data_IF_585645014161
#
_entry.id   IF_585645014161
#
_cell.length_a   1.000
_cell.length_b   1.000
_cell.length_c   1.000
_cell.angle_alpha   90.00
_cell.angle_beta   90.00
_cell.angle_gamma   90.00
#
_symmetry.space_group_name_H-M   'P 1'
#
loop_
_entity.id
_entity.type
_entity.pdbx_description
1 polymer ?
#
# COMPACT_ATOMS: atom_id res chain seq x y z
N UNK A 1 -18.58 24.48 -36.94
CA UNK A 1 -18.72 26.23 -37.09
C UNK A 1 -17.57 26.67 -35.79
N UNK A 2 -16.39 26.81 -36.20
CA UNK A 2 -15.25 27.15 -34.75
C UNK A 2 -15.71 28.27 -34.67
N UNK A 3 -16.17 28.80 -33.50
CA UNK A 3 -15.75 30.47 -32.87
C UNK A 3 -14.41 30.31 -32.44
N UNK A 4 -13.26 31.26 -33.40
CA UNK A 4 -12.20 31.47 -33.07
C UNK A 4 -12.38 32.01 -31.83
N UNK A 5 -11.96 31.53 -30.75
CA UNK A 5 -11.71 32.08 -29.38
C UNK A 5 -11.02 33.44 -29.50
N UNK A 6 -11.34 34.77 -29.62
CA UNK A 6 -10.75 36.07 -29.24
C UNK A 6 -10.47 36.21 -27.77
N UNK A 7 -8.80 36.12 -28.07
CA UNK A 7 -8.34 35.93 -26.47
C UNK A 7 -7.64 37.46 -26.52
N UNK A 8 -7.92 38.20 -25.46
CA UNK A 8 -7.80 39.62 -24.87
C UNK A 8 -6.43 39.48 -24.34
N UNK A 9 -5.69 40.29 -25.34
CA UNK A 9 -3.95 39.92 -24.80
C UNK A 9 -3.48 40.70 -23.11
N UNK A 10 -4.09 41.74 -23.20
CA UNK A 10 -4.50 42.64 -21.99
C UNK A 10 -4.53 41.30 -20.80
N UNK A 11 -6.17 41.08 -21.20
CA UNK A 11 -6.37 39.83 -19.76
C UNK A 11 -5.62 39.33 -19.56
N UNK A 12 -4.98 38.24 -20.91
CA UNK A 12 -3.99 37.05 -20.60
C UNK A 12 -3.07 37.43 -19.86
N UNK A 13 -2.20 38.66 -19.83
CA UNK A 13 -1.07 39.10 -19.59
C UNK A 13 -1.02 39.36 -17.74
N UNK A 14 -2.27 40.27 -17.98
CA UNK A 14 -2.59 40.45 -16.47
C UNK A 14 -2.75 39.15 -15.73
N UNK A 15 -3.59 38.15 -16.04
CA UNK A 15 -3.60 36.75 -15.50
C UNK A 15 -2.43 36.03 -15.37
N UNK A 16 -1.46 36.07 -16.56
CA UNK A 16 -0.33 35.31 -16.09
C UNK A 16 0.55 36.21 -15.32
N UNK A 17 0.91 37.57 -14.95
CA UNK A 17 1.30 38.44 -13.94
C UNK A 17 1.11 38.18 -12.68
N UNK A 18 -0.13 37.80 -12.36
CA UNK A 18 -0.98 37.65 -11.37
C UNK A 18 -0.71 36.26 -10.50
N UNK A 19 -0.69 35.11 -11.63
CA UNK A 19 0.02 33.69 -11.55
C UNK A 19 1.31 33.38 -11.22
N UNK A 20 2.09 34.52 -11.72
CA UNK A 20 3.68 34.09 -11.75
C UNK A 20 3.84 35.00 -10.10
N UNK A 21 3.67 35.92 -9.78
CA UNK A 21 3.64 36.83 -8.62
C UNK A 21 2.93 36.31 -7.44
N UNK A 22 2.05 35.32 -7.74
CA UNK A 22 1.17 34.24 -6.50
C UNK A 22 2.01 32.92 -6.63
N UNK A 23 2.53 32.31 -7.41
CA UNK A 23 3.77 31.31 -7.46
C UNK A 23 4.89 32.03 -6.40
N UNK A 24 5.55 32.93 -6.77
CA UNK A 24 6.82 33.38 -6.46
C UNK A 24 6.63 33.79 -4.85
N UNK A 25 5.54 34.12 -4.42
CA UNK A 25 5.20 34.80 -3.10
C UNK A 25 5.65 33.67 -2.36
N UNK A 26 5.29 32.30 -2.80
CA UNK A 26 5.36 30.96 -1.95
C UNK A 26 6.98 30.19 -2.06
N UNK A 27 7.83 31.23 -2.57
CA UNK A 27 9.08 30.73 -3.27
C UNK A 27 9.86 31.21 -1.66
N UNK A 28 10.43 29.75 -0.88
CA UNK A 28 11.26 29.71 0.05
C UNK A 28 12.45 30.49 0.06
N UNK A 29 12.98 30.99 1.15
CA UNK A 29 14.41 31.60 1.35
C UNK A 29 15.72 31.37 -0.05
N UNK A 30 15.47 29.96 0.02
CA UNK A 30 16.84 29.07 -0.25
C UNK A 30 16.67 28.75 -2.03
N UNK A 31 15.17 29.68 -2.72
CA UNK A 31 15.11 29.49 -3.87
C UNK A 31 14.03 27.98 -4.43
N UNK A 32 13.70 27.53 -3.43
CA UNK A 32 12.67 26.24 -3.58
C UNK A 32 11.32 26.06 -3.68
N UNK A 33 10.46 25.49 -3.87
CA UNK A 33 8.94 25.40 -3.48
C UNK A 33 8.53 24.42 -2.51
N UNK A 34 7.94 24.48 -2.31
CA UNK A 34 7.55 23.11 -1.65
C UNK A 34 6.05 23.17 -1.68
N UNK A 35 5.01 21.63 -1.88
CA UNK A 35 3.51 21.79 -2.16
C UNK A 35 3.45 20.48 -1.60
N UNK A 36 2.36 20.33 -0.84
CA UNK A 36 1.55 19.12 -0.46
C UNK A 36 1.22 18.31 -1.73
N UNK A 37 2.24 16.98 -1.78
CA UNK A 37 1.90 15.92 -2.34
C UNK A 37 1.11 14.41 -1.73
N UNK A 38 -0.29 15.04 -2.05
CA UNK A 38 -1.20 13.97 -1.95
C UNK A 38 -1.29 12.69 -2.56
N UNK A 39 -1.53 11.42 -1.86
CA UNK A 39 -1.58 10.53 -2.20
C UNK A 39 -2.82 10.00 -1.88
N UNK A 40 -3.46 8.99 -1.51
CA UNK A 40 -4.67 8.61 -0.94
C UNK A 40 -4.57 7.67 0.08
N UNK A 41 -5.58 7.69 0.57
CA UNK A 41 -5.80 7.09 2.28
C UNK A 41 -4.92 6.17 2.46
N UNK A 42 -4.15 5.33 1.89
CA UNK A 42 -3.22 4.07 2.34
C UNK A 42 -2.25 4.51 3.32
N UNK A 43 -1.29 5.07 2.73
CA UNK A 43 -0.46 5.46 3.30
C UNK A 43 -0.85 6.28 4.65
N UNK A 44 -1.29 7.46 4.74
CA UNK A 44 -1.83 7.65 6.26
C UNK A 44 -2.42 6.69 7.47
N UNK A 45 -3.31 5.26 6.80
CA UNK A 45 -3.96 4.39 7.33
C UNK A 45 -2.87 3.40 7.70
N UNK A 46 -1.68 2.88 6.44
CA UNK A 46 -0.40 2.03 7.07
C UNK A 46 0.63 3.18 7.90
N UNK A 47 0.37 4.55 7.87
CA UNK A 47 1.46 4.46 9.10
C UNK A 47 0.93 4.63 10.47
N UNK A 48 -0.49 4.35 10.95
CA UNK A 48 -1.41 4.45 12.38
C UNK A 48 -0.57 2.37 11.90
N UNK A 49 -1.27 1.68 10.95
CA UNK A 49 -0.82 0.42 10.90
C UNK A 49 0.33 -0.05 11.83
N UNK A 50 1.81 0.61 10.91
CA UNK A 50 2.75 0.24 11.11
C UNK A 50 3.39 0.41 12.90
N UNK A 51 2.81 1.82 13.10
CA UNK A 51 3.29 2.21 14.53
C UNK A 51 2.61 1.00 15.45
N UNK A 52 1.39 0.34 15.24
CA UNK A 52 0.60 -0.62 15.41
C UNK A 52 0.93 -1.65 15.60
N UNK A 53 1.92 -2.44 14.31
CA UNK A 53 2.73 -3.62 13.89
C UNK A 53 3.91 -3.27 14.73
N UNK A 54 4.58 -2.49 15.10
CA UNK A 54 5.49 -2.22 16.27
C UNK A 54 5.77 -2.06 17.89
N UNK A 55 4.40 -1.79 18.08
CA UNK A 55 4.15 -2.02 19.59
C UNK A 55 4.36 -0.46 19.92
N UNK A 56 4.41 0.34 18.94
CA UNK A 56 5.61 1.76 19.32
C UNK A 56 4.42 2.22 20.49
N UNK A 57 4.63 3.31 21.10
CA UNK A 57 3.81 4.71 21.67
C UNK A 57 3.28 5.16 20.89
N UNK A 58 1.91 5.29 20.49
CA UNK A 58 0.98 6.31 19.99
C UNK A 58 1.16 7.75 19.99
N UNK A 59 0.99 8.23 18.74
CA UNK A 59 1.02 9.95 18.86
C UNK A 59 -0.28 10.25 18.49
N UNK A 60 -1.09 10.29 19.81
CA UNK A 60 -2.58 10.05 19.74
C UNK A 60 -3.07 11.67 19.09
N UNK A 61 -2.40 12.94 18.48
CA UNK A 61 -2.50 13.71 18.32
C UNK A 61 -2.34 13.88 16.61
N UNK A 62 -1.73 12.72 16.14
CA UNK A 62 -1.37 12.49 14.22
C UNK A 62 -2.05 11.44 14.02
N UNK A 63 -2.44 10.33 15.26
CA UNK A 63 -3.50 9.26 14.79
C UNK A 63 -5.12 10.40 14.59
N UNK A 64 -5.54 11.01 16.11
CA UNK A 64 -6.96 12.11 16.05
C UNK A 64 -6.61 13.18 14.21
N UNK A 65 -5.90 13.51 13.54
CA UNK A 65 -5.12 13.98 12.76
C UNK A 65 -5.58 13.07 11.79
N UNK A 66 -5.05 12.22 11.10
CA UNK A 66 -5.21 11.41 10.48
C UNK A 66 -6.34 10.48 10.42
N UNK A 67 -7.18 10.19 11.72
CA UNK A 67 -8.55 9.87 11.18
C UNK A 67 -9.36 11.14 10.91
N UNK A 68 -9.63 12.08 11.14
CA UNK A 68 -10.56 13.42 10.62
C UNK A 68 -10.11 13.45 9.50
N UNK A 69 -8.92 13.50 9.05
CA UNK A 69 -8.38 13.16 7.16
C UNK A 69 -9.32 12.25 6.54
N UNK A 70 -8.92 10.98 7.05
CA UNK A 70 -9.68 9.70 6.66
C UNK A 70 -11.28 9.99 6.22
N UNK A 71 -11.99 10.47 7.60
CA UNK A 71 -13.20 10.51 7.89
C UNK A 71 -14.19 10.92 6.67
N UNK A 72 -12.80 12.42 6.33
CA UNK A 72 -13.82 13.69 5.30
C UNK A 72 -13.19 12.74 4.27
N UNK A 73 -12.54 12.33 4.03
CA UNK A 73 -12.32 11.74 2.35
C UNK A 73 -13.56 10.77 2.01
N UNK A 74 -13.91 9.83 2.88
CA UNK A 74 -14.46 8.69 2.83
C UNK A 74 -15.75 8.90 1.56
N UNK A 75 -16.04 8.90 0.41
CA UNK A 75 -16.46 8.83 -0.63
C UNK A 75 -17.80 8.37 -0.89
N UNK A 76 -19.10 8.90 -1.53
CA UNK A 76 -20.33 8.39 -1.45
C UNK A 76 -20.96 6.87 -1.78
N UNK A 77 -20.21 6.41 -1.72
CA UNK A 77 -19.92 4.87 -2.83
C UNK A 77 -19.51 4.00 -1.21
N UNK A 78 -18.92 4.77 0.11
CA UNK A 78 -19.01 3.93 1.17
C UNK A 78 -17.16 3.42 1.37
N UNK A 79 -16.53 3.95 0.62
CA UNK A 79 -15.04 3.01 0.53
C UNK A 79 -14.31 4.71 0.26
N UNK A 80 -12.89 4.11 -0.04
CA UNK A 80 -12.30 5.37 -0.40
C UNK A 80 -11.70 4.74 -1.70
N UNK A 81 -11.43 5.53 -2.67
CA UNK A 81 -10.50 5.52 -4.15
C UNK A 81 -9.08 5.56 -3.22
N UNK A 82 -8.19 5.65 -5.22
CA UNK A 82 -6.92 5.92 -4.98
C UNK A 82 -6.76 7.44 -5.73
N UNK A 83 -7.53 7.85 -6.28
CA UNK A 83 -7.49 9.48 -6.36
C UNK A 83 -8.53 10.17 -5.99
N UNK A 84 -8.91 11.75 -6.15
CA UNK A 84 -9.79 12.32 -5.71
C UNK A 84 -11.20 11.86 -6.96
N UNK A 85 -11.72 12.12 -6.37
CA UNK A 85 -13.47 11.65 -7.56
C UNK A 85 -12.92 10.42 -8.05
N UNK A 86 -12.35 9.38 -7.67
CA UNK A 86 -12.19 7.69 -8.04
C UNK A 86 -13.27 6.54 -8.04
N UNK A 87 -13.03 5.93 -8.12
CA UNK A 87 -13.69 4.60 -8.07
C UNK A 87 -13.80 4.00 -6.63
N UNK A 88 -14.31 2.88 -6.18
CA UNK A 88 -13.93 2.25 -5.09
C UNK A 88 -12.98 1.59 -5.12
N UNK A 89 -11.87 1.46 -3.95
CA UNK A 89 -10.82 0.35 -4.04
C UNK A 89 -11.11 -0.37 -2.67
N UNK A 90 -11.11 -1.84 -3.12
CA UNK A 90 -11.01 -2.74 -1.86
C UNK A 90 -9.76 -2.42 -0.97
N UNK A 91 -8.47 -1.98 -1.35
CA UNK A 91 -7.22 -2.12 -0.85
C UNK A 91 -7.18 -1.27 0.52
N UNK A 92 -7.78 0.44 -0.57
CA UNK A 92 -7.88 1.64 0.09
C UNK A 92 -9.14 1.52 1.43
N UNK A 93 -10.12 1.15 0.93
CA UNK A 93 -11.17 0.43 1.83
C UNK A 93 -11.04 0.27 3.05
N UNK A 94 -10.04 -1.27 2.73
CA UNK A 94 -9.93 -2.04 3.73
C UNK A 94 -8.53 -1.37 4.80
N UNK A 95 -8.01 -0.84 4.34
CA UNK A 95 -6.82 -0.09 5.03
C UNK A 95 -7.31 1.16 5.77
N UNK A 96 -8.14 1.81 4.90
CA UNK A 96 -8.09 2.91 6.50
C UNK A 96 -9.56 2.42 7.18
N UNK A 97 -10.31 1.49 7.10
CA UNK A 97 -11.44 0.82 7.72
C UNK A 97 -10.65 0.08 8.91
N UNK A 98 -9.72 -0.54 8.38
CA UNK A 98 -9.00 -0.77 9.92
C UNK A 98 -7.84 0.16 10.72
N UNK A 99 -7.34 1.09 10.07
CA UNK A 99 -6.87 2.17 10.39
C UNK A 99 -7.54 2.77 11.45
N UNK A 100 -9.06 3.47 10.96
CA UNK A 100 -9.91 4.14 12.09
C UNK A 100 -10.57 3.01 13.23
N UNK A 101 -10.53 1.71 13.25
CA UNK A 101 -10.85 0.66 14.19
C UNK A 101 -9.41 1.18 14.61
N UNK A 102 -8.52 0.70 14.77
CA UNK A 102 -7.13 0.97 15.48
C UNK A 102 -7.52 1.99 16.05
N UNK A 103 -7.18 3.55 15.87
CA UNK A 103 -7.54 4.27 16.22
C UNK A 103 -8.78 4.44 17.38
N UNK A 104 -10.00 3.96 17.36
CA UNK A 104 -11.31 3.81 18.43
C UNK A 104 -12.31 3.67 17.70
N UNK A 105 -12.65 4.07 16.24
CA UNK A 105 -13.82 4.34 15.64
C UNK A 105 -14.53 3.04 15.99
N UNK A 106 -15.83 3.05 16.77
CA UNK A 106 -16.67 2.13 16.96
C UNK A 106 -17.53 1.35 15.28
N UNK A 107 -17.19 -0.08 14.90
CA UNK A 107 -17.60 -0.58 13.66
C UNK A 107 -19.08 -0.29 13.17
N UNK A 108 -19.95 0.32 14.61
CA UNK A 108 -21.00 0.41 14.48
C UNK A 108 -21.55 1.73 13.98
N UNK A 109 -20.27 2.60 13.90
CA UNK A 109 -20.33 4.20 13.22
C UNK A 109 -20.52 4.08 12.03
N UNK A 110 -21.53 5.56 11.72
CA UNK A 110 -21.88 5.28 10.22
C UNK A 110 -21.09 5.35 8.82
N UNK A 111 -19.61 5.66 9.23
CA UNK A 111 -18.46 5.59 8.50
C UNK A 111 -17.99 4.35 8.37
N UNK A 112 -18.27 3.61 9.73
CA UNK A 112 -17.43 2.34 9.59
C UNK A 112 -18.69 1.51 9.12
N UNK A 113 -20.13 1.40 9.52
CA UNK A 113 -21.00 0.71 9.16
C UNK A 113 -21.25 0.43 6.78
N UNK A 114 -20.58 1.72 6.68
CA UNK A 114 -20.97 1.89 5.11
C UNK A 114 -19.74 1.47 4.53
N UNK A 115 -18.59 1.14 5.15
CA UNK A 115 -17.14 0.84 4.76
C UNK A 115 -17.45 -0.49 4.84
N UNK A 116 -17.71 -0.87 6.10
CA UNK A 116 -17.72 -2.65 5.77
C UNK A 116 -18.90 -3.60 4.88
N UNK A 117 -19.81 -2.46 4.85
CA UNK A 117 -21.36 -2.65 4.12
C UNK A 117 -20.42 -3.14 2.26
N UNK A 118 -19.96 -1.67 2.15
CA UNK A 118 -19.14 -1.73 0.69
C UNK A 118 -18.06 -2.86 0.25
N UNK A 119 -17.46 -2.72 1.50
CA UNK A 119 -16.28 -4.10 1.28
C UNK A 119 -16.80 -5.92 0.93
N UNK A 120 -17.72 -5.97 2.02
CA UNK A 120 -18.44 -6.91 1.84
C UNK A 120 -19.23 -7.49 0.46
N UNK A 121 -19.89 -6.09 0.42
CA UNK A 121 -20.71 -6.07 -1.43
C UNK A 121 -19.72 -6.50 -1.95
N UNK A 122 -18.49 -6.02 -2.38
CA UNK A 122 -17.52 -6.40 -3.36
C UNK A 122 -16.87 -7.61 -2.86
N UNK A 123 -16.89 -8.70 -1.80
CA UNK A 123 -16.28 -9.94 -1.83
C UNK A 123 -15.59 -10.05 -0.58
N UNK A 124 -15.50 -8.90 -0.06
CA UNK A 124 -14.58 -8.94 1.37
C UNK A 124 -13.22 -8.62 1.31
N UNK A 125 -12.64 -8.68 2.24
CA UNK A 125 -11.14 -8.29 2.58
C UNK A 125 -10.11 -9.65 1.37
N UNK A 126 -10.86 -10.27 1.31
CA UNK A 126 -9.70 -11.58 -0.05
C UNK A 126 -9.89 -11.10 -1.10
N UNK A 127 -10.61 -10.17 -1.59
CA UNK A 127 -10.02 -9.27 -2.60
C UNK A 127 -9.48 -8.17 -2.86
N UNK A 128 -8.85 -7.87 -1.45
CA UNK A 128 -7.77 -6.96 -1.75
C UNK A 128 -5.91 -7.19 -2.69
N UNK A 129 -5.67 -6.41 -3.03
CA UNK A 129 -4.45 -6.41 -3.52
C UNK A 129 -3.51 -6.91 -2.55
N UNK A 130 -2.21 -7.38 -3.22
CA UNK A 130 -1.41 -8.40 -2.70
C UNK A 130 -0.37 -7.25 -1.21
N UNK A 131 -0.30 -6.08 -1.31
CA UNK A 131 0.16 -5.67 -0.56
C UNK A 131 -0.49 -5.66 0.98
N UNK A 132 -1.99 -5.26 0.78
CA UNK A 132 -2.98 -5.60 1.34
C UNK A 132 -3.05 -6.58 1.98
N UNK A 133 -2.91 -8.12 1.24
CA UNK A 133 -2.81 -9.06 2.16
C UNK A 133 -1.55 -9.42 3.15
N UNK A 134 -0.83 -9.09 2.68
CA UNK A 134 0.85 -8.97 3.20
C UNK A 134 0.20 -8.04 4.66
N UNK A 135 0.03 -6.85 4.66
CA UNK A 135 -0.73 -6.68 5.85
C UNK A 135 -1.51 -7.04 6.53
N UNK A 136 -3.01 -7.67 6.34
CA UNK A 136 -3.26 -8.40 6.95
C UNK A 136 -2.80 -9.81 7.41
N UNK A 137 -2.06 -10.46 6.67
CA UNK A 137 -1.35 -11.58 7.46
C UNK A 137 -0.06 -11.52 8.36
N UNK A 138 0.78 -10.13 8.32
CA UNK A 138 1.04 -9.43 9.66
C UNK A 138 0.25 -9.16 10.63
N UNK A 139 -1.07 -9.14 10.51
CA UNK A 139 -1.68 -8.59 11.83
C UNK A 139 -2.22 -9.80 12.41
N UNK A 140 -2.47 -11.27 11.12
CA UNK A 140 -2.91 -12.93 11.74
C UNK A 140 -4.56 -12.18 11.26
N UNK A 141 -4.98 -11.67 10.33
CA UNK A 141 -6.01 -11.23 9.53
C UNK A 141 -6.32 -12.69 8.34
N UNK A 142 -5.47 -12.88 8.12
CA UNK A 142 -5.07 -14.14 7.20
C UNK A 142 -3.86 -14.57 7.14
N UNK A 143 -4.01 -16.23 6.40
CA UNK A 143 -2.77 -17.01 5.99
C UNK A 143 -2.00 -16.48 5.83
N UNK A 144 -0.49 -16.52 5.85
CA UNK A 144 0.69 -16.18 4.62
C UNK A 144 0.35 -16.81 3.28
N UNK A 145 -0.02 -18.42 3.39
CA UNK A 145 -0.85 -18.80 2.14
C UNK A 145 -1.48 -18.44 1.47
N UNK A 146 -1.94 -17.37 1.88
CA UNK A 146 -2.71 -16.64 1.05
C UNK A 146 -2.49 -15.37 0.26
N UNK A 147 -1.29 -15.30 0.50
CA UNK A 147 -0.44 -14.15 -0.19
C UNK A 147 0.56 -15.09 -1.47
N UNK A 148 0.51 -14.26 -2.45
CA UNK A 148 1.62 -14.58 -3.50
C UNK A 148 3.10 -14.85 -2.99
N UNK A 149 3.74 -16.17 -3.52
CA UNK A 149 4.82 -16.05 -2.59
C UNK A 149 6.24 -15.96 -3.73
N UNK A 150 6.57 -15.11 -3.32
CA UNK A 150 8.11 -14.59 -3.62
C UNK A 150 9.26 -14.79 -2.61
N UNK A 151 10.21 -15.72 -3.00
CA UNK A 151 11.01 -16.15 -2.19
C UNK A 151 12.61 -15.15 -2.20
N UNK A 152 12.73 -15.38 -0.46
CA UNK A 152 14.09 -14.50 -1.11
C UNK A 152 15.26 -14.21 -1.28
N UNK A 153 15.71 -15.80 -2.11
CA UNK A 153 16.44 -16.32 -2.93
C UNK A 153 16.48 -15.43 -4.01
N UNK A 154 15.17 -14.20 -4.56
CA UNK A 154 15.26 -13.92 -5.33
C UNK A 154 16.40 -12.81 -5.86
N UNK A 155 17.19 -12.45 -4.57
CA UNK A 155 17.95 -11.34 -4.47
C UNK A 155 19.21 -11.85 -4.97
N UNK A 156 19.52 -13.42 -5.19
CA UNK A 156 20.73 -14.14 -5.20
C UNK A 156 21.18 -14.44 -6.81
N UNK A 157 19.97 -14.17 -7.33
CA UNK A 157 19.98 -14.76 -8.70
C UNK A 157 21.03 -14.01 -9.48
N UNK A 158 21.48 -14.43 -10.74
CA UNK A 158 22.30 -14.12 -11.63
C UNK A 158 21.69 -13.11 -12.38
N UNK A 159 22.49 -12.07 -12.72
CA UNK A 159 21.94 -10.69 -13.53
C UNK A 159 21.67 -11.41 -15.02
N UNK A 160 21.39 -12.43 -15.40
CA UNK A 160 20.92 -12.88 -16.91
C UNK A 160 19.67 -12.75 -16.25
N UNK A 161 19.13 -13.90 -14.94
CA UNK A 161 17.78 -14.38 -15.05
C UNK A 161 16.84 -13.27 -15.41
N UNK A 162 15.80 -14.08 -16.25
CA UNK A 162 14.58 -12.55 -16.86
C UNK A 162 13.81 -11.73 -15.41
N UNK A 163 13.52 -12.44 -14.61
CA UNK A 163 13.20 -12.06 -13.47
C UNK A 163 14.24 -11.62 -12.28
N UNK A 164 15.43 -10.62 -12.91
CA UNK A 164 15.88 -10.36 -11.76
C UNK A 164 16.08 -8.64 -11.21
N UNK A 165 16.36 -8.86 -9.93
CA UNK A 165 15.89 -7.07 -9.17
C UNK A 165 16.74 -6.34 -10.28
N UNK A 166 17.70 -6.36 -10.55
CA UNK A 166 18.59 -4.86 -11.68
C UNK A 166 17.13 -4.85 -13.21
N UNK A 167 16.52 -5.77 -12.82
CA UNK A 167 15.67 -5.07 -14.36
C UNK A 167 14.32 -4.90 -13.82
N UNK A 168 13.82 -4.91 -12.69
CA UNK A 168 12.97 -3.77 -12.15
C UNK A 168 13.08 -2.40 -11.52
N UNK A 169 12.53 -1.51 -11.60
CA UNK A 169 12.68 0.43 -11.44
C UNK A 169 12.69 -0.06 -10.24
N UNK A 170 13.56 1.43 -9.57
CA UNK A 170 14.23 0.95 -8.22
C UNK A 170 13.57 1.41 -7.42
N UNK A 171 11.99 2.08 -7.62
CA UNK A 171 11.09 2.00 -6.50
C UNK A 171 10.07 0.53 -6.25
N UNK A 172 10.18 -0.40 -7.25
CA UNK A 172 9.62 -1.71 -7.18
C UNK A 172 10.68 -1.98 -6.24
N UNK A 173 12.26 -2.19 -6.37
CA UNK A 173 12.87 -2.82 -5.54
C UNK A 173 13.05 -2.38 -4.37
N UNK A 174 13.06 -0.92 -3.82
CA UNK A 174 12.78 -0.94 -2.50
C UNK A 174 11.70 -0.82 -1.97
N UNK A 175 10.60 -1.31 -2.50
CA UNK A 175 9.50 -2.33 -1.73
C UNK A 175 9.41 -3.55 -1.59
N UNK A 176 9.60 -4.09 -2.56
CA UNK A 176 10.19 -5.94 -2.99
C UNK A 176 11.11 -6.57 -2.35
N UNK A 177 12.38 -5.51 -1.65
CA UNK A 177 13.25 -6.24 -1.30
C UNK A 177 12.58 -6.96 0.35
N UNK A 178 12.61 -5.31 1.25
CA UNK A 178 12.19 -5.54 2.34
C UNK A 178 10.85 -6.63 2.63
N UNK A 179 10.10 -7.21 1.97
CA UNK A 179 9.39 -7.75 1.48
C UNK A 179 9.39 -9.57 1.35
N UNK A 180 10.27 -9.13 0.42
CA UNK A 180 10.93 -10.51 0.92
C UNK A 180 11.34 -11.35 2.04
N UNK A 181 12.00 -10.60 2.73
CA UNK A 181 12.46 -10.65 4.23
C UNK A 181 11.53 -11.03 5.18
N UNK A 182 10.13 -10.15 4.92
CA UNK A 182 8.85 -10.49 5.61
C UNK A 182 8.16 -11.94 4.76
N UNK A 183 8.20 -12.05 3.91
CA UNK A 183 7.62 -13.44 3.19
C UNK A 183 8.17 -14.29 3.82
N UNK A 184 10.00 -14.64 3.90
CA UNK A 184 10.51 -15.21 4.83
C UNK A 184 10.46 -15.67 6.09
N UNK A 185 9.96 -14.88 6.86
CA UNK A 185 10.11 -14.89 8.36
C UNK A 185 8.68 -14.85 8.65
N UNK A 186 7.87 -14.55 8.11
CA UNK A 186 6.26 -14.62 8.59
C UNK A 186 6.09 -13.93 9.41
N UNK A 187 6.52 -12.55 9.96
CA UNK A 187 6.34 -12.22 11.30
C UNK A 187 5.34 -11.81 11.76
N UNK A 188 4.34 -12.21 13.19
CA UNK A 188 3.18 -11.60 13.37
C UNK A 188 3.09 -9.60 14.04
N UNK A 189 2.52 -9.02 14.40
CA UNK A 189 2.24 -7.39 14.77
C UNK A 189 2.03 -7.85 16.02
N UNK A 190 3.09 -7.15 17.04
CA UNK A 190 2.46 -6.98 18.24
C UNK A 190 1.11 -6.53 18.64
N UNK A 191 0.58 -5.81 17.77
CA UNK A 191 -0.82 -5.55 18.08
C UNK A 191 -1.59 -5.23 19.41
N UNK A 192 -0.51 -4.28 20.19
CA UNK A 192 -1.23 -4.50 21.84
C UNK A 192 -2.41 -3.73 21.52
N UNK A 193 -2.95 -3.22 20.70
CA UNK A 193 -4.84 -2.75 21.58
C UNK A 193 -5.14 -4.17 21.29
N UNK A 194 -4.91 -5.19 20.59
CA UNK A 194 -5.62 -6.83 20.15
C UNK A 194 -7.01 -6.57 18.82
N UNK A 195 -6.47 -5.19 18.10
CA UNK A 195 -7.70 -4.58 17.35
C UNK A 195 -7.41 -5.47 15.92
N UNK A 196 -8.79 -6.33 15.55
CA UNK A 196 -8.54 -7.34 14.30
C UNK A 196 -9.84 -7.17 13.81
N UNK A 197 -9.78 -7.20 12.46
CA UNK A 197 -10.96 -7.01 11.65
C UNK A 197 -11.85 -7.87 11.14
N UNK A 198 -12.39 -9.06 11.74
CA UNK A 198 -12.69 -10.20 11.49
C UNK A 198 -14.37 -10.06 10.19
N UNK A 199 -15.16 -8.74 10.74
CA UNK A 199 -15.90 -8.51 10.23
C UNK A 199 -16.14 -7.91 8.71
N UNK A 200 -14.87 -7.74 7.96
CA UNK A 200 -14.51 -7.37 6.55
C UNK A 200 -14.02 -8.52 5.85
N UNK A 201 -14.44 -9.68 6.02
CA UNK A 201 -14.49 -11.28 5.74
C UNK A 201 -15.53 -11.89 5.60
N UNK A 202 -15.87 -12.86 4.66
CA UNK A 202 -17.56 -13.50 3.90
C UNK A 202 -17.10 -14.77 4.78
N UNK A 203 -18.43 -15.14 5.60
CA UNK A 203 -18.28 -16.56 6.69
C UNK A 203 -17.51 -17.60 5.85
N UNK A 204 -17.65 -17.71 4.45
CA UNK A 204 -17.34 -18.72 4.09
C UNK A 204 -16.10 -18.72 3.45
N UNK A 205 -14.63 -17.77 3.30
CA UNK A 205 -13.87 -17.14 2.65
C UNK A 205 -14.53 -17.04 1.25
N UNK A 206 -14.84 -16.28 0.43
CA UNK A 206 -14.19 -16.09 -0.91
C UNK A 206 -12.76 -16.38 -1.34
N UNK A 207 -12.96 -17.81 -2.69
CA UNK A 207 -11.74 -18.13 -2.67
C UNK A 207 -11.27 -16.63 -3.11
N UNK A 208 -9.92 -16.47 -3.15
CA UNK A 208 -9.20 -15.07 -3.70
C UNK A 208 -9.51 -15.07 -5.45
N UNK A 209 -9.64 -14.25 -6.41
CA UNK A 209 -10.33 -14.34 -7.41
C UNK A 209 -8.98 -14.86 -7.90
N UNK A 210 -8.83 -16.12 -9.11
CA UNK A 210 -7.49 -16.44 -9.33
C UNK A 210 -6.92 -15.66 -10.24
N UNK A 211 -7.84 -14.74 -11.11
CA UNK A 211 -7.66 -14.06 -12.16
C UNK A 211 -8.15 -12.55 -11.63
N UNK A 212 -7.27 -11.71 -12.30
CA UNK A 212 -7.44 -9.91 -12.46
C UNK A 212 -8.48 -10.40 -14.21
N UNK A 213 -9.52 -9.20 -14.22
CA UNK A 213 -9.91 -9.59 -15.84
C UNK A 213 -9.28 -9.29 -16.85
N UNK A 214 -8.04 -8.21 -16.76
CA UNK A 214 -6.84 -8.12 -17.68
C UNK A 214 -5.54 -8.90 -17.65
N UNK A 215 -5.44 -10.02 -17.22
CA UNK A 215 -4.81 -10.96 -17.07
C UNK A 215 -4.62 -12.20 -17.75
N UNK A 216 -3.73 -12.56 -18.66
CA UNK A 216 -4.10 -13.89 -19.69
C UNK A 216 -3.92 -14.95 -18.89
N UNK A 217 -5.14 -15.34 -19.33
CA UNK A 217 -5.32 -17.03 -18.85
C UNK A 217 -3.94 -18.07 -18.21
N UNK A 218 -3.44 -18.03 -19.56
CA UNK A 218 -2.41 -18.77 -19.62
C UNK A 218 -1.09 -18.52 -18.53
N UNK A 219 -1.15 -17.22 -18.45
CA UNK A 219 -0.18 -17.00 -17.40
C UNK A 219 -0.64 -16.91 -16.11
N UNK A 220 -1.73 -16.39 -16.02
CA UNK A 220 -2.43 -16.61 -14.74
C UNK A 220 -2.29 -18.28 -14.06
N UNK A 221 -2.47 -19.09 -15.21
CA UNK A 221 -2.30 -20.95 -14.81
C UNK A 221 -0.52 -20.83 -14.43
N UNK A 222 -0.08 -20.20 -15.25
CA UNK A 222 1.73 -20.52 -14.75
C UNK A 222 1.86 -20.17 -13.73
N UNK A 223 1.89 -18.76 -13.31
CA UNK A 223 2.04 -18.29 -11.96
C UNK A 223 1.62 -18.88 -11.22
N UNK A 224 0.07 -19.41 -11.42
CA UNK A 224 -0.43 -19.86 -10.01
C UNK A 224 0.40 -21.55 -9.96
N UNK A 225 0.74 -22.39 -10.44
CA UNK A 225 1.41 -23.25 -10.33
C UNK A 225 2.71 -23.04 -9.77
N UNK A 226 3.68 -21.72 -10.32
CA UNK A 226 4.61 -21.46 -9.67
C UNK A 226 4.15 -21.38 -8.33
N UNK A 227 3.53 -20.59 -8.28
CA UNK A 227 3.15 -20.12 -6.48
C UNK A 227 2.98 -21.34 -5.61
N UNK A 228 1.78 -22.28 -6.19
CA UNK A 228 1.76 -23.55 -5.76
C UNK A 228 3.22 -24.37 -5.18
N UNK A 229 3.82 -24.75 -6.18
CA UNK A 229 4.97 -25.05 -6.29
C UNK A 229 5.99 -24.29 -5.02
N UNK A 230 6.20 -23.50 -5.45
CA UNK A 230 6.96 -22.61 -4.39
C UNK A 230 7.00 -22.84 -3.00
N UNK A 231 5.05 -22.67 -2.70
CA UNK A 231 4.28 -22.62 -1.20
C UNK A 231 4.86 -24.40 -0.74
N UNK A 232 4.61 -25.24 -1.66
CA UNK A 232 4.51 -26.44 -1.51
C UNK A 232 6.42 -27.05 -0.75
N UNK A 233 7.23 -26.39 -1.71
CA UNK A 233 8.61 -26.65 -1.44
C UNK A 233 9.30 -25.96 -0.60
N UNK A 234 8.64 -24.59 -0.12
CA UNK A 234 9.20 -23.72 0.87
C UNK A 234 9.83 -24.48 2.30
N UNK A 235 9.39 -25.17 2.42
CA UNK A 235 9.73 -26.06 4.09
C UNK A 235 11.15 -26.63 4.00
N UNK A 236 11.39 -27.33 2.47
CA UNK A 236 12.58 -27.94 1.85
C UNK A 236 14.00 -27.13 1.40
N UNK A 237 13.92 -25.33 1.51
CA UNK A 237 14.73 -25.05 1.12
C UNK A 237 15.63 -24.69 2.02
N UNK A 238 17.16 -24.50 1.31
CA UNK A 238 18.17 -24.40 2.28
C UNK A 238 18.31 -23.53 3.06
N UNK A 239 18.36 -24.06 4.46
CA UNK A 239 18.40 -22.95 5.45
C UNK A 239 19.66 -22.19 5.56
N UNK A 240 20.76 -22.41 4.97
CA UNK A 240 21.55 -21.74 4.45
C UNK A 240 21.61 -20.51 3.35
N UNK A 241 20.95 -21.32 3.00
CA UNK A 241 20.93 -20.26 1.26
C UNK A 241 19.42 -19.49 1.96
N UNK A 242 18.54 -19.68 2.75
CA UNK A 242 17.71 -18.57 3.07
C UNK A 242 18.40 -17.73 3.63
N UNK A 243 19.01 -18.00 4.99
CA UNK A 243 20.24 -16.97 5.85
C UNK A 243 21.06 -15.85 5.00
N UNK A 244 21.47 -16.61 3.60
CA UNK A 244 22.28 -15.75 2.96
C UNK A 244 21.00 -14.80 2.29
N UNK A 245 20.58 -15.16 1.91
CA UNK A 245 19.51 -14.65 0.75
C UNK A 245 18.70 -13.05 1.92
N UNK A 246 18.70 -13.49 2.73
CA UNK A 246 17.67 -12.54 4.05
C UNK A 246 18.94 -11.49 4.52
N UNK A 247 20.35 -11.86 4.52
CA UNK A 247 21.11 -10.90 4.85
C UNK A 247 21.75 -10.05 3.65
N UNK A 248 21.90 -11.02 2.18
CA UNK A 248 21.89 -9.99 1.46
C UNK A 248 20.37 -8.55 0.99
N UNK A 249 19.57 -9.19 1.11
CA UNK A 249 18.26 -8.61 1.35
C UNK A 249 18.53 -7.42 2.81
N UNK A 250 18.85 -7.20 3.74
CA UNK A 250 19.33 -6.68 4.84
C UNK A 250 20.33 -5.80 4.26
N UNK A 251 21.74 -5.96 3.55
CA UNK A 251 22.83 -5.65 2.92
C UNK A 251 22.26 -4.38 1.82
N UNK A 252 21.26 -4.92 1.36
CA UNK A 252 20.80 -3.89 0.16
C UNK A 252 20.01 -2.92 0.86
N UNK A 253 19.15 -3.15 1.96
CA UNK A 253 18.17 -2.01 2.54
C UNK A 253 19.63 -0.66 3.14
N UNK A 254 20.31 -1.63 4.39
CA UNK A 254 21.33 -0.52 4.80
C UNK A 254 22.15 0.30 3.88
N UNK A 255 22.20 -0.35 3.36
CA UNK A 255 23.63 0.30 1.83
C UNK A 255 22.49 1.66 1.38
N UNK A 256 21.43 1.64 1.11
CA UNK A 256 20.83 2.71 0.53
C UNK A 256 19.94 3.71 1.15
N UNK A 257 20.00 3.32 2.58
CA UNK A 257 19.63 4.13 3.89
C UNK A 257 20.58 5.55 4.33
N UNK A 258 20.13 6.82 3.63
CA UNK A 258 20.91 7.98 4.37
C UNK A 258 20.64 8.41 5.79
N UNK A 259 20.30 7.59 6.64
CA UNK A 259 20.38 7.00 8.09
C UNK A 259 19.35 8.27 8.75
N UNK A 260 18.98 9.43 7.74
CA UNK A 260 17.79 10.31 8.45
C UNK A 260 16.66 9.98 7.93
N UNK A 261 16.56 9.60 6.35
CA UNK A 261 15.20 9.38 6.06
C UNK A 261 15.23 7.79 5.55
N UNK A 262 13.80 7.71 4.74
CA UNK A 262 13.34 6.52 4.37
C UNK A 262 14.51 6.19 3.22
N UNK A 263 13.68 4.40 2.92
CA UNK A 263 14.58 4.01 1.70
C UNK A 263 13.92 4.43 0.55
N UNK A 264 14.44 4.99 -0.52
CA UNK A 264 14.25 5.89 -1.31
C UNK A 264 13.22 6.94 -2.00
N UNK A 265 12.82 7.92 -0.19
CA UNK A 265 12.42 9.11 -0.85
C UNK A 265 10.86 8.32 -1.25
N UNK A 266 10.37 7.53 -0.92
CA UNK A 266 8.91 7.16 -1.38
C UNK A 266 8.23 6.44 0.04
#
# INVERSE_FOLDING_TARGET
MDQALTIDRAELNASIARATDALLRQQRPDGHWVFELEADATIPSEYILLAHYLGEAPDLELERKIGVYLRRNQADHGGWPLYHDGAFDISATVKAYFALKVIGDSPGAPHMARAREAILARGGADRTNVFTRIQLALFGETAWSNTPTVPAELILLPRWFPVHLSKMSYWARTVIVPLLVLQALKPRAHNPRAVHVPELFLPHGSPAPRRAPHQSRGWAAFFGVLDWALKRFDPFWPKKLRRRAIEACKEFVVERLNGEDGLGAI
#
